data_IF_941626804291
#
_entry.id   IF_941626804291
#
_cell.length_a   1.000
_cell.length_b   1.000
_cell.length_c   1.000
_cell.angle_alpha   90.00
_cell.angle_beta   90.00
_cell.angle_gamma   90.00
#
_symmetry.space_group_name_H-M   'P 1'
#
loop_
_entity.id
_entity.type
_entity.pdbx_description
1 polymer ?
#
# COMPACT_ATOMS: atom_id res chain seq x y z
N UNK A 1 26.18 25.73 -8.10
CA UNK A 1 26.96 24.68 -7.13
C UNK A 1 27.03 23.80 -8.67
N UNK A 2 28.52 23.33 -8.74
CA UNK A 2 29.00 22.28 -9.77
C UNK A 2 28.50 20.83 -9.50
N UNK A 3 27.91 20.27 -10.87
CA UNK A 3 26.95 18.78 -10.11
C UNK A 3 28.55 18.26 -9.69
N UNK A 4 28.22 17.30 -8.22
CA UNK A 4 29.03 16.43 -7.75
C UNK A 4 29.21 15.48 -9.30
N UNK A 5 30.54 15.49 -9.64
CA UNK A 5 31.07 14.01 -10.86
C UNK A 5 30.86 12.83 -9.76
N UNK A 6 29.15 12.43 -9.60
CA UNK A 6 28.91 11.27 -9.44
C UNK A 6 29.07 9.90 -10.43
N UNK A 7 29.04 10.25 -11.39
CA UNK A 7 29.23 9.58 -12.40
C UNK A 7 29.77 8.25 -12.45
N UNK A 8 31.21 9.01 -11.64
CA UNK A 8 32.27 7.24 -11.38
C UNK A 8 31.72 6.58 -10.59
N UNK A 9 31.14 7.13 -9.47
CA UNK A 9 30.74 5.38 -8.02
C UNK A 9 29.09 5.82 -8.06
N UNK A 10 28.83 6.04 -9.34
CA UNK A 10 27.43 5.65 -9.60
C UNK A 10 26.59 4.24 -9.66
N UNK A 11 27.41 3.50 -10.32
CA UNK A 11 27.62 1.89 -10.53
C UNK A 11 27.56 1.13 -9.39
N UNK A 12 29.18 1.78 -8.93
CA UNK A 12 29.40 0.77 -7.52
C UNK A 12 28.41 0.92 -6.29
N UNK A 13 27.72 2.50 -6.09
CA UNK A 13 26.62 2.71 -4.92
C UNK A 13 25.27 1.85 -5.25
N UNK A 14 24.96 1.35 -6.56
CA UNK A 14 23.73 1.62 -7.28
C UNK A 14 24.12 -0.31 -6.79
N UNK A 15 25.06 -0.80 -6.88
CA UNK A 15 25.43 -2.31 -6.97
C UNK A 15 25.60 -2.29 -5.43
N UNK A 16 25.97 -1.41 -4.18
CA UNK A 16 25.67 -1.93 -2.45
C UNK A 16 24.73 -2.07 -2.50
N UNK A 17 24.50 -0.74 -2.71
CA UNK A 17 22.70 -0.25 -2.19
C UNK A 17 21.55 -1.34 -2.09
N UNK A 18 21.67 -2.19 -3.64
CA UNK A 18 21.12 -3.36 -3.97
C UNK A 18 21.58 -4.65 -3.36
N UNK A 19 22.71 -4.56 -2.66
CA UNK A 19 23.20 -6.01 -2.23
C UNK A 19 22.79 -5.91 -0.66
N UNK A 20 22.99 -4.30 0.01
CA UNK A 20 23.29 -4.29 1.94
C UNK A 20 22.25 -3.58 2.25
N UNK A 21 21.22 -3.04 0.87
CA UNK A 21 19.59 -1.96 1.82
C UNK A 21 18.87 -2.68 1.67
N UNK A 22 18.66 -3.90 0.84
CA UNK A 22 17.47 -4.49 0.80
C UNK A 22 15.65 -3.40 0.31
N UNK A 23 15.97 -2.75 -0.86
CA UNK A 23 15.04 -1.56 -1.66
C UNK A 23 13.82 -2.28 -1.95
N UNK A 24 12.63 -1.51 -1.60
CA UNK A 24 11.26 -1.76 -2.00
C UNK A 24 10.67 -1.10 -2.66
N UNK A 25 9.46 -1.16 -3.38
CA UNK A 25 8.99 -0.11 -4.13
C UNK A 25 8.04 0.99 -2.90
N UNK A 26 8.48 1.01 -1.83
CA UNK A 26 7.98 2.39 -1.05
C UNK A 26 9.48 3.14 -0.63
N UNK A 27 10.38 2.47 -1.10
CA UNK A 27 11.49 3.27 -1.38
C UNK A 27 11.97 4.03 -2.54
N UNK A 28 10.76 4.49 -3.20
CA UNK A 28 11.31 5.12 -4.86
C UNK A 28 9.65 5.53 -5.11
N UNK A 29 9.59 7.15 -5.84
CA UNK A 29 8.50 7.70 -6.20
C UNK A 29 9.03 7.78 -7.63
N UNK A 30 7.59 7.67 -8.51
CA UNK A 30 8.17 8.00 -9.96
C UNK A 30 7.13 9.75 -10.27
N UNK A 31 7.64 10.71 -10.48
CA UNK A 31 7.35 11.70 -11.19
C UNK A 31 7.01 11.12 -12.56
N UNK A 32 5.21 11.41 -12.35
CA UNK A 32 4.94 11.34 -13.72
C UNK A 32 4.68 12.53 -14.41
N UNK A 33 5.38 13.43 -14.33
CA UNK A 33 5.07 14.12 -14.62
C UNK A 33 7.08 14.61 -15.48
N UNK A 34 7.77 14.78 -14.79
CA UNK A 34 9.04 14.66 -15.19
C UNK A 34 9.72 13.35 -15.83
N UNK A 35 8.50 12.19 -15.97
CA UNK A 35 8.87 11.11 -16.44
C UNK A 35 9.93 10.32 -15.53
N UNK A 36 10.43 10.59 -14.55
CA UNK A 36 11.34 10.11 -13.50
C UNK A 36 11.32 9.28 -12.54
N UNK A 37 11.87 8.16 -12.17
CA UNK A 37 11.72 7.15 -10.89
C UNK A 37 12.90 7.97 -9.96
N UNK A 38 12.73 8.30 -9.11
CA UNK A 38 13.10 9.67 -7.98
C UNK A 38 13.47 8.36 -6.75
N UNK A 39 14.56 8.27 -6.34
CA UNK A 39 14.92 7.07 -5.05
C UNK A 39 14.41 8.38 -3.60
N UNK A 40 13.56 7.73 -2.85
CA UNK A 40 12.76 8.43 -1.91
C UNK A 40 14.10 9.05 -0.51
N UNK A 41 13.55 10.09 -0.41
CA UNK A 41 14.52 10.50 1.23
C UNK A 41 14.80 9.19 1.57
N UNK A 42 13.63 8.35 2.51
CA UNK A 42 13.57 7.05 3.11
C UNK A 42 14.77 5.52 2.51
N UNK A 43 14.08 5.34 1.25
CA UNK A 43 15.47 4.75 0.57
C UNK A 43 16.71 5.38 0.66
N UNK A 44 17.10 6.54 0.46
CA UNK A 44 18.28 7.26 0.57
C UNK A 44 19.06 7.53 1.67
N UNK A 45 18.61 7.36 3.11
CA UNK A 45 18.42 7.38 4.21
C UNK A 45 18.54 6.01 4.87
N UNK A 46 18.00 5.21 3.80
CA UNK A 46 18.35 3.79 4.46
C UNK A 46 20.21 3.55 3.83
N UNK A 47 19.97 3.90 2.73
CA UNK A 47 21.13 3.41 1.98
C UNK A 47 22.41 4.25 2.66
N UNK A 48 21.80 5.32 3.42
CA UNK A 48 23.01 6.14 4.23
C UNK A 48 24.49 5.88 4.56
N UNK A 49 24.62 4.55 4.75
CA UNK A 49 26.07 3.74 5.14
C UNK A 49 26.79 3.25 4.01
N UNK A 50 26.24 3.49 2.72
CA UNK A 50 26.79 3.35 1.17
C UNK A 50 27.50 4.43 0.98
N UNK A 51 26.61 5.14 0.82
CA UNK A 51 27.41 7.02 0.22
C UNK A 51 28.01 7.57 1.75
N UNK A 52 28.00 7.36 3.03
CA UNK A 52 29.01 7.91 4.02
C UNK A 52 30.49 7.32 3.49
N UNK A 53 30.81 5.83 2.72
CA UNK A 53 31.93 5.66 2.35
C UNK A 53 32.48 6.29 1.49
N UNK A 54 31.60 7.44 0.89
CA UNK A 54 32.62 8.30 -0.43
C UNK A 54 31.86 9.84 -0.12
N UNK A 55 31.04 10.15 0.86
CA UNK A 55 30.61 11.58 0.73
C UNK A 55 30.65 11.94 2.61
N UNK A 56 31.27 13.35 3.23
CA UNK A 56 31.23 13.40 4.28
C UNK A 56 29.85 13.48 5.04
N UNK A 57 29.62 13.85 6.07
CA UNK A 57 28.35 14.06 6.89
C UNK A 57 27.61 15.15 6.30
N UNK A 58 28.44 16.44 6.19
CA UNK A 58 27.68 17.41 5.29
C UNK A 58 27.20 17.44 4.33
N UNK A 59 27.98 16.96 3.72
CA UNK A 59 27.31 16.56 2.09
C UNK A 59 25.65 15.45 2.02
N UNK A 60 26.37 14.65 2.91
CA UNK A 60 25.07 13.69 3.16
C UNK A 60 23.50 14.14 3.65
N UNK A 61 23.54 14.93 4.56
CA UNK A 61 22.71 16.13 4.98
C UNK A 61 21.94 16.77 3.87
N UNK A 62 22.78 17.61 2.95
CA UNK A 62 22.79 18.10 1.67
C UNK A 62 21.73 17.32 0.85
N UNK A 63 22.35 15.92 0.65
CA UNK A 63 21.98 15.40 -0.03
C UNK A 63 20.16 15.21 0.26
N UNK A 64 20.14 14.40 1.28
CA UNK A 64 18.84 14.54 2.19
C UNK A 64 17.99 15.23 2.22
N UNK A 65 18.37 16.08 2.26
CA UNK A 65 17.77 17.88 2.17
C UNK A 65 17.11 17.97 1.50
N UNK A 66 17.91 18.04 -0.27
CA UNK A 66 17.56 17.53 -1.13
C UNK A 66 16.61 16.53 -2.12
N UNK A 67 16.78 15.59 -1.69
CA UNK A 67 16.03 14.33 -1.41
C UNK A 67 14.70 14.49 -1.14
N UNK A 68 14.43 14.82 0.06
CA UNK A 68 13.08 15.30 0.38
C UNK A 68 12.58 16.28 -0.16
N UNK A 69 12.94 17.68 -0.62
CA UNK A 69 12.77 18.26 -1.26
C UNK A 69 12.09 18.15 -2.73
N UNK A 70 12.62 17.08 -3.30
CA UNK A 70 12.52 16.63 -4.43
C UNK A 70 10.80 15.55 -4.19
N UNK A 71 11.03 14.85 -3.40
CA UNK A 71 9.79 13.61 -2.82
C UNK A 71 8.57 14.80 -2.69
N UNK A 72 8.67 15.67 -1.76
CA UNK A 72 7.60 17.10 -1.57
C UNK A 72 7.18 17.19 -2.56
N UNK A 73 8.06 17.55 -3.93
CA UNK A 73 7.71 17.95 -5.43
C UNK A 73 7.09 17.16 -6.21
N UNK A 74 7.70 15.76 -6.37
CA UNK A 74 7.16 14.41 -7.28
C UNK A 74 6.13 14.29 -6.11
N UNK A 75 5.27 14.03 -4.80
CA UNK A 75 3.92 14.15 -4.56
C UNK A 75 3.45 14.46 -4.21
N UNK A 76 3.35 16.30 -4.65
CA UNK A 76 2.41 17.12 -4.62
C UNK A 76 2.22 16.62 -6.44
N UNK A 77 3.06 16.59 -7.25
CA UNK A 77 2.85 16.49 -8.72
C UNK A 77 2.11 15.14 -9.00
N UNK A 78 2.37 14.00 -8.51
CA UNK A 78 1.31 13.07 -8.30
C UNK A 78 -0.23 13.10 -7.97
N UNK A 79 -0.37 13.71 -6.89
CA UNK A 79 -1.59 14.28 -5.98
C UNK A 79 -2.51 14.83 -7.18
N UNK A 80 -1.76 16.21 -7.16
CA UNK A 80 -2.57 16.81 -8.24
C UNK A 80 -2.98 16.14 -9.53
N UNK A 81 -1.97 15.80 -10.28
CA UNK A 81 -2.33 14.78 -11.71
C UNK A 81 -3.44 13.78 -11.06
N UNK A 82 -3.72 13.03 -9.93
CA UNK A 82 -4.30 11.89 -9.56
C UNK A 82 -5.76 12.67 -9.73
N UNK A 83 -5.58 14.16 -8.83
CA UNK A 83 -6.97 14.72 -9.01
C UNK A 83 -7.68 15.08 -10.12
N UNK A 84 -6.89 15.73 -10.96
CA UNK A 84 -7.37 15.54 -12.28
C UNK A 84 -7.60 14.34 -13.14
N UNK A 85 -7.11 13.02 -12.86
CA UNK A 85 -7.41 12.42 -13.00
C UNK A 85 -8.80 11.79 -13.17
N UNK A 86 -9.71 12.02 -11.91
CA UNK A 86 -10.93 12.39 -11.22
C UNK A 86 -11.68 12.98 -12.22
N UNK A 87 -11.22 14.20 -12.49
CA UNK A 87 -12.48 15.30 -13.68
C UNK A 87 -12.78 15.10 -14.83
N UNK A 88 -13.62 15.27 -15.60
CA UNK A 88 -14.06 14.10 -16.84
C UNK A 88 -13.75 14.87 -17.65
N UNK A 89 -13.58 15.13 -18.84
CA UNK A 89 -12.80 15.64 -20.24
C UNK A 89 -13.64 16.96 -20.41
N UNK A 90 -14.60 17.87 -19.77
CA UNK A 90 -15.39 18.57 -20.19
C UNK A 90 -14.82 19.81 -19.09
N UNK A 91 -14.69 19.12 -18.13
CA UNK A 91 -14.17 19.95 -16.41
C UNK A 91 -12.89 20.13 -16.64
N UNK A 92 -12.37 19.56 -17.33
CA UNK A 92 -10.32 19.49 -17.87
C UNK A 92 -10.73 20.95 -18.83
N UNK A 93 -11.56 20.87 -19.96
CA UNK A 93 -11.53 21.93 -20.92
C UNK A 93 -11.38 23.42 -20.36
N UNK A 94 -12.64 23.35 -19.24
CA UNK A 94 -13.37 24.36 -18.85
C UNK A 94 -11.76 25.40 -17.96
N UNK A 95 -10.82 24.52 -17.52
CA UNK A 95 -9.64 24.80 -16.91
C UNK A 95 -8.61 25.67 -18.04
N UNK A 96 -8.62 24.80 -19.42
CA UNK A 96 -8.45 25.53 -20.01
C UNK A 96 -7.97 26.91 -20.57
N UNK A 97 -9.29 27.39 -20.27
CA UNK A 97 -9.51 28.70 -20.75
C UNK A 97 -9.84 29.40 -19.84
N UNK A 98 -9.10 29.37 -18.42
CA UNK A 98 -9.28 29.73 -17.24
C UNK A 98 -8.31 31.54 -17.71
N UNK A 99 -8.49 32.68 -16.89
CA UNK A 99 -8.23 34.34 -16.98
C UNK A 99 -6.56 34.02 -17.24
N UNK A 100 -5.87 34.49 -17.51
CA UNK A 100 -4.25 34.62 -17.80
C UNK A 100 -3.94 35.68 -16.42
N UNK A 101 -4.81 35.61 -15.36
CA UNK A 101 -4.55 36.38 -14.18
C UNK A 101 -4.49 35.74 -12.75
N UNK A 102 -5.09 34.03 -13.29
CA UNK A 102 -4.16 33.15 -12.51
C UNK A 102 -3.17 32.54 -12.58
N UNK A 103 -2.32 32.82 -11.01
CA UNK A 103 -1.27 32.38 -10.63
C UNK A 103 -1.31 31.15 -10.69
N UNK A 104 0.10 30.58 -11.42
CA UNK A 104 0.22 29.00 -11.49
C UNK A 104 -0.85 28.62 -12.76
N UNK A 105 -0.93 29.40 -13.69
CA UNK A 105 -1.73 28.68 -14.73
C UNK A 105 -1.15 28.24 -15.46
N UNK A 106 0.07 28.37 -16.19
CA UNK A 106 1.02 27.75 -16.69
C UNK A 106 1.84 26.20 -16.46
N UNK A 107 1.59 26.18 -15.04
CA UNK A 107 2.01 24.86 -13.99
C UNK A 107 0.75 23.41 -14.38
N UNK A 108 -0.65 24.51 -13.80
CA UNK A 108 -1.62 23.84 -13.83
C UNK A 108 -1.51 22.77 -15.82
N UNK A 109 -2.13 23.91 -16.61
CA UNK A 109 -1.84 23.87 -18.18
C UNK A 109 -1.16 22.18 -18.17
N UNK A 110 0.53 22.58 -18.10
CA UNK A 110 1.06 21.63 -17.75
C UNK A 110 0.55 20.01 -17.26
N UNK A 111 -0.15 19.99 -16.00
CA UNK A 111 -0.41 19.06 -15.01
C UNK A 111 -1.41 18.67 -16.51
N UNK A 112 -2.52 19.50 -17.05
CA UNK A 112 -3.54 19.43 -17.88
C UNK A 112 -3.23 19.01 -18.96
N UNK A 113 -2.30 18.71 -19.55
CA UNK A 113 -1.17 18.49 -20.95
C UNK A 113 -1.00 17.26 -20.24
N UNK A 114 -0.22 16.76 -19.24
CA UNK A 114 0.14 15.84 -18.76
C UNK A 114 -0.75 14.72 -18.84
N UNK A 115 -2.24 15.38 -18.44
CA UNK A 115 -3.46 14.12 -18.34
C UNK A 115 -4.05 13.88 -19.18
N UNK A 116 -4.23 14.87 -20.18
CA UNK A 116 -4.73 14.44 -21.32
C UNK A 116 -4.16 13.88 -22.29
N UNK A 117 -2.63 13.67 -22.16
CA UNK A 117 -1.58 12.66 -22.79
C UNK A 117 -1.54 11.17 -21.75
N UNK A 118 -2.18 11.34 -20.50
CA UNK A 118 -2.57 9.89 -20.11
C UNK A 118 -3.39 9.19 -20.36
N UNK A 119 -4.87 9.96 -21.06
CA UNK A 119 -5.80 9.45 -21.49
C UNK A 119 -5.71 8.94 -23.22
N UNK A 120 -4.93 8.82 -23.68
CA UNK A 120 -4.41 8.67 -24.92
C UNK A 120 -4.41 6.95 -24.74
N UNK A 121 -4.65 6.42 -25.76
CA UNK A 121 -4.83 5.05 -26.09
C UNK A 121 -3.20 4.08 -25.67
N UNK A 122 -2.42 4.99 -26.35
CA UNK A 122 -0.79 4.50 -26.61
C UNK A 122 -0.01 4.97 -25.50
N UNK A 123 -0.72 5.90 -24.75
CA UNK A 123 0.24 6.03 -23.06
C UNK A 123 -0.48 5.66 -22.15
N UNK A 124 -1.84 5.00 -22.24
CA UNK A 124 -2.35 3.96 -21.06
C UNK A 124 -1.45 2.86 -21.42
N UNK A 125 -1.38 2.13 -23.00
CA UNK A 125 -0.81 0.60 -22.60
C UNK A 125 1.04 0.75 -22.53
N UNK A 126 1.64 2.48 -22.62
CA UNK A 126 2.76 2.68 -22.26
C UNK A 126 2.89 2.48 -20.68
N UNK A 127 1.86 3.17 -19.87
CA UNK A 127 1.85 3.65 -18.35
C UNK A 127 1.68 1.72 -17.96
N UNK A 128 0.61 1.32 -18.44
CA UNK A 128 0.71 -0.38 -17.90
C UNK A 128 2.22 -0.74 -18.27
N UNK A 129 2.79 -0.78 -19.09
CA UNK A 129 4.00 -1.19 -19.36
C UNK A 129 5.30 -1.06 -18.65
N UNK A 130 5.03 0.34 -18.52
CA UNK A 130 5.87 1.14 -17.14
C UNK A 130 5.50 0.48 -15.70
N UNK A 131 4.41 0.12 -15.52
CA UNK A 131 3.86 -0.11 -13.70
C UNK A 131 4.39 -1.94 -14.13
N UNK A 132 4.03 -2.32 -14.97
CA UNK A 132 4.50 -4.28 -15.25
C UNK A 132 5.92 -3.87 -15.32
N UNK A 133 6.63 -3.35 -15.69
CA UNK A 133 8.34 -2.95 -15.73
C UNK A 133 8.42 -2.47 -14.48
N UNK A 134 8.31 -1.92 -13.78
CA UNK A 134 8.58 -1.36 -11.85
C UNK A 134 8.57 -2.88 -11.63
N UNK A 135 7.93 -3.61 -11.45
CA UNK A 135 7.74 -4.87 -10.21
C UNK A 135 9.00 -5.72 -11.63
N UNK A 136 9.47 -5.75 -13.13
CA UNK A 136 9.87 -6.69 -13.92
C UNK A 136 11.20 -6.05 -13.79
N UNK A 137 11.17 -4.88 -14.26
CA UNK A 137 12.13 -4.33 -14.31
C UNK A 137 13.43 -4.58 -13.30
N UNK A 138 12.52 -4.40 -11.61
CA UNK A 138 13.66 -4.46 -10.34
C UNK A 138 13.69 -5.76 -10.45
N UNK A 139 13.10 -6.94 -10.76
CA UNK A 139 12.85 -8.46 -10.66
C UNK A 139 13.97 -8.60 -11.57
N UNK A 140 14.01 -8.26 -13.05
CA UNK A 140 15.55 -8.50 -13.97
C UNK A 140 16.40 -7.98 -13.80
N UNK A 141 16.44 -6.54 -13.39
CA UNK A 141 17.73 -5.73 -13.22
C UNK A 141 18.39 -6.70 -11.71
N UNK A 142 17.72 -7.26 -11.00
CA UNK A 142 18.32 -7.96 -9.70
C UNK A 142 18.22 -9.60 -9.61
N UNK A 143 17.61 -10.41 -10.70
CA UNK A 143 17.41 -11.28 -10.98
C UNK A 143 18.60 -12.32 -10.36
N UNK A 144 20.19 -11.90 -11.52
CA UNK A 144 21.38 -12.46 -10.85
C UNK A 144 21.20 -12.35 -9.42
N UNK A 145 21.70 -11.51 -8.49
CA UNK A 145 21.65 -11.39 -7.17
C UNK A 145 20.97 -12.17 -6.07
N UNK A 146 19.55 -11.99 -7.01
CA UNK A 146 18.46 -13.11 -5.99
C UNK A 146 18.78 -14.08 -5.72
N UNK A 147 19.25 -14.66 -7.65
CA UNK A 147 20.34 -16.22 -7.42
C UNK A 147 21.50 -16.22 -6.89
N UNK A 148 22.46 -14.98 -6.80
CA UNK A 148 23.34 -15.59 -5.77
C UNK A 148 23.20 -15.54 -4.68
N UNK A 149 22.49 -14.70 -3.77
CA UNK A 149 22.70 -14.45 -2.66
C UNK A 149 21.69 -16.09 -1.86
N UNK A 150 20.50 -16.88 -3.01
CA UNK A 150 19.97 -17.93 -3.13
C UNK A 150 21.16 -19.27 -3.08
N UNK A 151 22.10 -18.83 -3.53
CA UNK A 151 23.76 -19.75 -4.22
C UNK A 151 24.40 -19.68 -2.78
N UNK A 152 25.01 -18.61 -2.35
CA UNK A 152 25.41 -18.33 -1.04
C UNK A 152 24.76 -18.97 -0.20
N UNK A 153 23.65 -18.69 0.31
CA UNK A 153 22.67 -19.52 1.41
C UNK A 153 22.79 -20.73 1.66
N UNK A 154 22.70 -21.57 0.10
CA UNK A 154 22.77 -23.38 0.11
C UNK A 154 24.75 -23.44 0.65
N UNK A 155 25.72 -22.67 -0.10
CA UNK A 155 27.14 -23.21 0.62
C UNK A 155 27.40 -22.90 1.94
N UNK A 156 26.62 -22.08 2.76
CA UNK A 156 26.83 -22.42 4.51
C UNK A 156 25.85 -23.82 5.08
N UNK A 157 27.19 -24.76 5.53
CA UNK A 157 26.33 -25.85 6.31
C UNK A 157 25.57 -25.36 7.48
N UNK A 158 24.37 -25.22 8.14
CA UNK A 158 23.76 -24.85 9.17
C UNK A 158 22.96 -23.53 9.13
N UNK A 159 23.08 -22.64 7.91
CA UNK A 159 21.92 -21.85 7.84
C UNK A 159 20.59 -23.13 7.03
N UNK A 160 20.06 -23.99 7.32
CA UNK A 160 18.08 -24.20 7.35
C UNK A 160 17.25 -22.71 7.53
N UNK A 161 17.16 -22.29 6.43
CA UNK A 161 16.45 -20.98 6.22
C UNK A 161 15.50 -20.87 7.36
N UNK A 162 15.53 -20.34 8.57
CA UNK A 162 14.60 -20.53 9.74
C UNK A 162 12.97 -20.02 9.07
N UNK A 163 12.03 -21.02 8.48
CA UNK A 163 11.46 -21.14 8.30
C UNK A 163 11.30 -19.75 6.90
N UNK A 164 10.87 -21.00 5.81
CA UNK A 164 10.74 -20.13 4.33
C UNK A 164 10.09 -18.92 4.74
N UNK A 165 10.83 -18.01 3.89
CA UNK A 165 10.52 -16.23 3.94
C UNK A 165 9.15 -16.28 4.03
N UNK A 166 8.49 -15.79 5.75
CA UNK A 166 7.06 -15.70 5.53
C UNK A 166 6.91 -14.72 4.95
N UNK A 167 6.68 -13.57 5.08
CA UNK A 167 6.58 -12.42 4.19
C UNK A 167 6.22 -12.41 2.84
N UNK A 168 7.10 -13.08 2.09
CA UNK A 168 7.85 -13.59 0.89
C UNK A 168 6.67 -14.03 0.11
N UNK A 169 6.59 -15.37 0.61
CA UNK A 169 5.21 -16.25 0.74
C UNK A 169 4.05 -15.69 0.79
N UNK A 170 3.56 -15.00 1.73
CA UNK A 170 2.08 -14.32 1.94
C UNK A 170 1.93 -13.05 0.79
N UNK A 171 2.87 -12.62 0.49
CA UNK A 171 3.35 -11.37 -0.69
C UNK A 171 2.40 -12.30 -2.48
N UNK A 172 3.76 -13.08 -2.20
CA UNK A 172 3.13 -14.28 -3.45
C UNK A 172 2.13 -14.84 -3.47
N UNK A 173 1.76 -15.64 -2.59
CA UNK A 173 0.39 -15.98 -2.33
C UNK A 173 -1.08 -15.29 -2.43
N UNK A 174 -1.03 -14.24 -1.88
CA UNK A 174 -1.62 -12.96 -1.61
C UNK A 174 -2.16 -12.64 -3.08
N UNK A 175 -1.33 -12.14 -3.97
CA UNK A 175 -1.07 -11.94 -5.45
C UNK A 175 -1.70 -12.80 -6.02
N UNK A 176 -1.45 -14.31 -5.99
CA UNK A 176 -1.45 -15.41 -6.83
C UNK A 176 -3.34 -15.91 -6.45
N UNK A 177 -3.90 -14.75 -5.28
CA UNK A 177 -5.26 -15.54 -5.44
C UNK A 177 -6.08 -14.43 -5.52
N UNK A 178 -5.58 -12.85 -6.03
CA UNK A 178 -6.03 -11.62 -6.05
C UNK A 178 -6.27 -12.05 -7.29
N UNK A 179 -5.38 -12.06 -8.50
CA UNK A 179 -5.55 -11.89 -9.74
C UNK A 179 -6.39 -13.22 -10.21
N UNK A 180 -6.72 -14.04 -9.91
CA UNK A 180 -7.96 -15.36 -9.90
C UNK A 180 -9.10 -14.00 -10.59
N UNK A 181 -9.78 -14.52 -11.86
CA UNK A 181 -10.71 -14.06 -12.15
C UNK A 181 -12.03 -14.31 -11.53
N UNK A 182 -12.91 -13.25 -10.82
CA UNK A 182 -14.30 -13.53 -10.36
C UNK A 182 -14.95 -14.82 -10.49
N UNK A 183 -15.09 -14.87 -11.89
CA UNK A 183 -15.86 -16.21 -13.05
C UNK A 183 -14.86 -17.44 -12.61
N UNK A 184 -13.63 -18.04 -12.24
CA UNK A 184 -13.13 -19.20 -11.92
C UNK A 184 -13.21 -19.42 -10.59
N UNK A 185 -13.35 -18.30 -9.81
CA UNK A 185 -12.84 -18.44 -8.45
C UNK A 185 -13.52 -19.20 -7.56
N UNK A 186 -12.88 -19.96 -6.42
CA UNK A 186 -13.96 -21.13 -5.98
C UNK A 186 -13.87 -20.85 -4.30
N UNK A 187 -15.06 -21.50 -3.87
CA UNK A 187 -15.05 -20.88 -2.16
C UNK A 187 -13.66 -21.21 -1.46
N UNK A 188 -12.49 -22.29 -1.85
CA UNK A 188 -11.15 -22.35 -1.20
C UNK A 188 -10.39 -21.41 -1.74
N UNK A 189 -10.41 -20.35 -2.53
CA UNK A 189 -9.86 -19.51 -3.26
C UNK A 189 -10.51 -17.99 -2.27
N UNK A 190 -11.24 -18.14 -2.32
CA UNK A 190 -12.15 -16.71 -1.66
C UNK A 190 -11.41 -16.95 -0.45
N UNK A 191 -11.50 -17.90 0.69
CA UNK A 191 -10.77 -18.21 2.36
C UNK A 191 -9.56 -17.87 2.01
N UNK A 192 -8.67 -18.28 0.69
CA UNK A 192 -6.87 -18.00 0.84
C UNK A 192 -6.76 -16.39 0.45
N UNK A 193 -7.64 -15.81 -0.33
CA UNK A 193 -7.50 -14.49 -0.42
C UNK A 193 -7.91 -13.73 0.68
N UNK A 194 -8.94 -13.98 1.36
CA UNK A 194 -9.36 -13.29 2.83
C UNK A 194 -8.12 -13.50 3.73
N UNK A 195 -7.18 -14.77 3.90
CA UNK A 195 -6.22 -15.24 4.81
C UNK A 195 -5.19 -14.84 4.49
N UNK A 196 -5.00 -14.51 2.91
CA UNK A 196 -3.37 -13.63 2.65
C UNK A 196 -3.91 -12.30 2.76
N UNK A 197 -4.60 -12.31 2.24
CA UNK A 197 -4.62 -10.55 2.07
C UNK A 197 -4.89 -9.84 3.21
N UNK A 198 -5.16 -10.54 4.44
CA UNK A 198 -5.38 -10.15 6.13
C UNK A 198 -3.97 -9.75 6.15
N UNK A 199 -3.23 -11.13 6.35
CA UNK A 199 -1.73 -11.57 6.80
C UNK A 199 -0.82 -10.51 5.95
N UNK A 200 -1.14 -10.18 4.67
CA UNK A 200 -0.13 -9.30 4.15
C UNK A 200 -0.21 -8.06 4.40
N UNK A 201 -1.60 -7.48 4.47
CA UNK A 201 -2.01 -5.56 5.15
C UNK A 201 -1.57 -5.45 6.43
N UNK A 202 -1.77 -6.64 7.29
CA UNK A 202 -0.90 -6.56 8.33
C UNK A 202 0.61 -6.20 8.47
N UNK A 203 1.28 -6.21 7.33
CA UNK A 203 2.56 -7.15 7.40
C UNK A 203 3.12 -5.62 6.84
N UNK A 204 2.71 -4.87 5.55
CA UNK A 204 2.59 -3.67 4.64
C UNK A 204 1.67 -3.06 5.22
N UNK A 205 2.29 -1.96 5.97
CA UNK A 205 1.67 -0.46 6.69
C UNK A 205 1.89 0.18 5.38
N UNK A 206 0.92 1.08 5.13
CA UNK A 206 1.43 2.38 4.37
C UNK A 206 1.95 3.36 5.03
N UNK A 207 2.73 2.82 6.07
CA UNK A 207 3.40 3.32 7.53
C UNK A 207 4.80 4.38 6.81
N UNK A 208 4.84 4.60 5.11
CA UNK A 208 5.62 5.77 4.83
C UNK A 208 5.46 7.02 5.07
N UNK A 209 6.05 8.03 5.38
CA UNK A 209 5.29 9.56 5.65
C UNK A 209 5.38 10.19 4.69
N UNK A 210 5.93 9.53 3.05
CA UNK A 210 5.47 9.86 2.11
C UNK A 210 3.97 9.27 1.85
N UNK A 211 2.95 10.04 1.52
CA UNK A 211 1.34 9.61 1.46
C UNK A 211 0.91 10.22 -0.59
N UNK A 212 0.96 9.04 -1.40
CA UNK A 212 0.86 9.51 -2.65
C UNK A 212 -0.28 8.68 -2.89
N UNK A 213 -1.40 9.52 -3.07
CA UNK A 213 -2.75 9.27 -3.87
C UNK A 213 -2.92 8.35 -4.30
N UNK A 214 -2.68 7.96 -5.11
CA UNK A 214 -2.82 6.57 -6.41
C UNK A 214 -2.38 5.54 -5.36
N UNK A 215 -1.22 5.59 -4.58
CA UNK A 215 -0.73 4.48 -3.77
C UNK A 215 -2.04 3.95 -2.47
N UNK A 216 -1.78 4.94 -2.06
CA UNK A 216 -3.49 5.00 -1.04
C UNK A 216 -4.57 4.54 -1.50
N UNK A 217 -4.85 5.26 -3.11
CA UNK A 217 -6.09 4.22 -3.83
C UNK A 217 -5.70 2.84 -3.93
N UNK A 218 -4.90 2.55 -4.24
CA UNK A 218 -4.90 1.31 -4.56
C UNK A 218 -4.21 0.13 -3.53
N UNK A 219 -4.31 0.91 -2.53
CA UNK A 219 -4.35 -0.06 -1.07
C UNK A 219 -5.65 -0.02 -0.34
N UNK A 220 -6.20 1.10 -0.71
CA UNK A 220 -7.71 0.96 0.15
C UNK A 220 -8.63 0.11 -0.56
N UNK A 221 -8.49 0.22 -2.30
CA UNK A 221 -9.13 -0.54 -2.94
C UNK A 221 -9.12 -1.87 -3.15
N UNK A 222 -7.27 -2.24 -2.59
CA UNK A 222 -6.85 -4.06 -2.64
C UNK A 222 -7.80 -4.20 -0.62
N UNK A 223 -7.61 -3.63 0.35
CA UNK A 223 -7.92 -4.64 1.84
C UNK A 223 -9.28 -4.07 1.64
N UNK A 224 -10.39 -2.64 0.65
CA UNK A 224 -11.79 -2.85 0.44
C UNK A 224 -12.04 -4.26 0.02
N UNK A 225 -11.54 -4.61 -1.14
CA UNK A 225 -11.83 -5.94 -1.73
C UNK A 225 -11.46 -7.20 -1.09
N UNK A 226 -10.73 -7.44 -0.08
CA UNK A 226 -10.57 -8.22 1.23
C UNK A 226 -11.81 -8.64 1.69
N UNK A 227 -11.90 -6.71 2.16
CA UNK A 227 -13.01 -6.74 3.58
C UNK A 227 -14.39 -7.34 3.02
N UNK A 228 -14.83 -7.12 1.39
CA UNK A 228 -15.35 -7.58 0.80
C UNK A 228 -16.09 -9.04 0.47
N UNK A 229 -14.40 -9.53 0.39
CA UNK A 229 -14.26 -11.04 0.22
C UNK A 229 -14.75 -11.53 1.59
N UNK A 230 -14.24 -10.85 2.75
CA UNK A 230 -14.54 -11.76 3.85
C UNK A 230 -15.86 -11.32 4.30
N UNK A 231 -16.49 -10.72 4.19
CA UNK A 231 -17.76 -10.12 4.11
C UNK A 231 -18.74 -11.69 3.46
N UNK A 232 -18.36 -12.29 2.84
CA UNK A 232 -19.15 -13.69 1.95
C UNK A 232 -18.70 -14.73 2.39
N UNK A 233 -17.74 -14.78 3.98
CA UNK A 233 -17.95 -15.57 4.87
C UNK A 233 -18.71 -16.00 6.03
N UNK A 234 -19.15 -17.05 6.68
CA UNK A 234 -19.85 -17.53 7.99
C UNK A 234 -18.59 -16.49 9.15
N UNK A 235 -19.40 -16.69 10.08
CA UNK A 235 -18.71 -16.07 11.36
C UNK A 235 -17.67 -17.72 11.83
N UNK A 236 -17.99 -18.74 11.61
CA UNK A 236 -17.63 -20.05 11.84
C UNK A 236 -16.46 -20.41 10.74
N UNK A 237 -16.16 -20.30 9.58
CA UNK A 237 -15.38 -20.18 8.72
C UNK A 237 -14.19 -19.40 8.82
N UNK A 238 -15.12 -17.65 9.27
CA UNK A 238 -13.70 -16.96 9.77
C UNK A 238 -13.06 -17.66 10.97
N UNK A 239 -13.38 -17.97 12.06
CA UNK A 239 -13.35 -18.18 13.29
C UNK A 239 -12.20 -19.09 12.55
N UNK A 240 -11.96 -19.97 12.05
CA UNK A 240 -11.68 -21.71 11.17
C UNK A 240 -10.49 -21.09 11.06
N UNK A 241 -9.87 -19.72 9.97
CA UNK A 241 -9.41 -18.73 9.25
C UNK A 241 -8.24 -18.35 9.99
N UNK A 242 -9.22 -17.64 11.26
CA UNK A 242 -8.29 -16.94 12.09
C UNK A 242 -8.92 -16.81 13.48
N UNK A 243 -8.06 -18.05 14.45
CA UNK A 243 -8.79 -18.34 15.74
C UNK A 243 -8.59 -17.09 16.82
N UNK A 244 -9.30 -17.16 17.39
CA UNK A 244 -9.48 -15.92 18.57
C UNK A 244 -8.12 -16.24 19.20
N UNK A 245 -7.65 -15.19 20.03
CA UNK A 245 -6.57 -15.00 20.44
C UNK A 245 -6.84 -15.45 22.17
N UNK A 246 -6.29 -16.76 22.75
CA UNK A 246 -7.01 -16.85 24.45
C UNK A 246 -6.24 -15.83 25.56
N UNK A 247 -6.82 -14.68 25.06
CA UNK A 247 -6.54 -13.65 26.46
C UNK A 247 -7.68 -14.14 26.97
N UNK A 248 -7.60 -13.36 28.52
CA UNK A 248 -8.98 -13.72 29.09
C UNK A 248 -8.51 -12.06 30.36
N UNK A 249 -7.52 -11.08 29.84
CA UNK A 249 -7.67 -10.47 31.37
C UNK A 249 -7.87 -8.86 30.53
N UNK A 250 -8.32 -8.83 29.58
CA UNK A 250 -8.91 -7.50 28.65
C UNK A 250 -9.39 -6.88 29.50
N UNK A 251 -10.78 -6.85 30.18
CA UNK A 251 -11.28 -5.90 31.50
C UNK A 251 -9.81 -5.44 32.01
N UNK A 252 -9.19 -6.02 32.62
CA UNK A 252 -7.95 -5.40 33.28
C UNK A 252 -6.92 -3.75 32.28
N UNK A 253 -6.86 -4.30 31.22
CA UNK A 253 -6.26 -3.48 30.43
C UNK A 253 -6.99 -2.59 29.29
N UNK A 254 -8.41 -2.46 29.86
CA UNK A 254 -9.53 -2.12 28.79
C UNK A 254 -9.49 -2.53 27.43
N UNK A 255 -8.72 -3.95 26.85
CA UNK A 255 -8.47 -4.65 26.16
C UNK A 255 -9.77 -5.86 25.62
N UNK A 256 -9.77 -5.90 24.11
CA UNK A 256 -10.57 -7.27 23.41
C UNK A 256 -9.82 -8.47 24.20
N UNK A 257 -11.06 -9.19 24.96
CA UNK A 257 -10.04 -10.37 25.12
C UNK A 257 -10.96 -12.09 24.25
N UNK A 258 -10.87 -13.04 24.70
CA UNK A 258 -11.66 -14.18 23.81
C UNK A 258 -13.08 -13.95 24.36
N UNK A 259 -12.97 -13.60 25.79
CA UNK A 259 -14.61 -13.87 25.74
C UNK A 259 -15.21 -12.47 25.48
N UNK A 260 -15.31 -11.42 24.96
CA UNK A 260 -15.54 -10.24 24.34
C UNK A 260 -15.62 -10.77 22.76
N UNK A 261 -14.43 -11.11 22.16
CA UNK A 261 -14.41 -11.84 20.57
C UNK A 261 -15.46 -12.64 21.09
N UNK A 262 -15.80 -13.65 21.46
CA UNK A 262 -16.76 -15.18 21.48
C UNK A 262 -17.85 -14.32 21.73
N UNK A 263 -18.34 -13.14 22.28
CA UNK A 263 -19.52 -12.67 22.51
C UNK A 263 -20.19 -11.83 21.27
N UNK A 264 -19.21 -10.99 20.36
CA UNK A 264 -19.21 -10.47 19.23
C UNK A 264 -19.68 -11.11 18.47
N UNK A 265 -18.85 -12.78 18.16
CA UNK A 265 -19.34 -13.63 17.04
C UNK A 265 -20.62 -14.42 16.93
N UNK A 266 -21.11 -14.61 18.21
CA UNK A 266 -22.39 -14.82 18.39
C UNK A 266 -23.71 -14.00 18.26
N UNK A 267 -22.94 -12.63 17.70
CA UNK A 267 -24.13 -11.33 17.59
C UNK A 267 -24.76 -11.96 15.76
N UNK A 268 -23.57 -12.42 15.52
CA UNK A 268 -24.00 -12.98 13.46
C UNK A 268 -24.71 -14.49 14.09
N UNK A 269 -25.41 -14.18 12.86
CA UNK A 269 -26.30 -15.89 12.80
C UNK A 269 -25.48 -16.70 12.18
N UNK A 270 -25.52 -17.97 12.43
CA UNK A 270 -24.93 -19.09 12.12
C UNK A 270 -25.32 -19.67 10.64
N UNK A 271 -24.07 -20.14 10.21
CA UNK A 271 -23.89 -20.88 8.95
C UNK A 271 -24.80 -19.67 7.83
N UNK A 272 -24.84 -18.55 8.12
CA UNK A 272 -24.90 -17.17 7.27
C UNK A 272 -23.64 -16.54 6.98
N UNK A 273 -23.56 -15.52 5.80
CA UNK A 273 -21.99 -14.93 5.71
C UNK A 273 -22.46 -13.68 6.84
N UNK A 274 -21.39 -13.21 7.15
CA UNK A 274 -21.34 -11.89 7.96
C UNK A 274 -21.83 -10.92 7.22
N UNK A 275 -21.90 -10.55 5.97
CA UNK A 275 -22.58 -9.66 4.83
C UNK A 275 -22.41 -8.64 5.28
N UNK A 276 -23.31 -7.17 5.77
CA UNK A 276 -23.12 -5.90 5.44
C UNK A 276 -22.43 -5.57 7.04
N UNK A 277 -22.17 -6.36 8.09
CA UNK A 277 -21.79 -6.35 9.53
C UNK A 277 -20.39 -6.59 9.48
N UNK A 278 -19.99 -6.72 8.17
CA UNK A 278 -17.92 -7.22 8.58
C UNK A 278 -17.56 -5.96 9.28
N UNK A 279 -17.39 -4.44 9.07
CA UNK A 279 -16.85 -4.03 9.71
C UNK A 279 -17.04 -3.95 11.01
N UNK A 280 -18.30 -4.39 11.36
CA UNK A 280 -18.49 -4.12 13.28
C UNK A 280 -17.85 -5.31 13.93
N UNK A 281 -17.77 -6.33 12.61
CA UNK A 281 -17.03 -7.60 12.96
C UNK A 281 -15.75 -7.79 13.24
N UNK A 282 -14.67 -7.38 12.06
CA UNK A 282 -13.63 -6.88 12.11
C UNK A 282 -13.30 -6.14 12.93
N UNK A 283 -13.82 -4.89 13.80
CA UNK A 283 -13.63 -3.74 14.53
C UNK A 283 -13.90 -4.81 15.80
N UNK A 284 -14.80 -5.66 16.25
CA UNK A 284 -14.68 -6.41 17.64
C UNK A 284 -13.75 -7.77 17.88
N UNK A 285 -13.50 -8.26 16.58
CA UNK A 285 -12.82 -9.88 16.49
C UNK A 285 -11.62 -9.28 16.88
N UNK A 286 -11.02 -10.13 18.00
CA UNK A 286 -9.49 -10.03 18.34
C UNK A 286 -8.65 -11.30 18.16
N UNK A 287 -8.57 -11.33 17.10
CA UNK A 287 -7.00 -12.21 16.53
C UNK A 287 -6.02 -10.93 16.20
N UNK A 288 -4.28 -11.18 16.65
CA UNK A 288 -3.69 -10.44 16.13
C UNK A 288 -3.49 -9.66 15.06
N UNK A 289 -3.79 -10.82 13.79
CA UNK A 289 -2.99 -10.24 12.62
C UNK A 289 -4.67 -9.82 12.07
N UNK A 290 -5.98 -9.88 12.44
CA UNK A 290 -6.85 -9.47 12.27
C UNK A 290 -7.03 -7.95 12.84
N UNK A 291 -6.40 -7.77 13.69
CA UNK A 291 -6.72 -6.19 14.62
C UNK A 291 -5.99 -5.47 13.93
N UNK A 292 -4.79 -6.14 13.62
CA UNK A 292 -3.71 -4.73 12.93
C UNK A 292 -4.33 -4.61 10.97
N UNK A 293 -4.66 -5.88 10.74
CA UNK A 293 -5.30 -5.61 9.51
C UNK A 293 -6.20 -4.38 9.71
N UNK A 294 -7.70 -4.28 10.70
CA UNK A 294 -8.36 -3.62 10.46
C UNK A 294 -8.03 -2.34 10.83
N UNK A 295 -7.17 -2.00 12.14
CA UNK A 295 -6.10 -0.98 12.05
C UNK A 295 -5.59 0.34 10.78
N UNK A 296 -4.86 -0.84 10.04
CA UNK A 296 -4.14 -0.65 9.07
C UNK A 296 -5.33 -0.09 8.23
N UNK A 297 -6.74 -0.73 8.12
CA UNK A 297 -7.60 -0.32 7.12
C UNK A 297 -8.44 1.03 7.26
N UNK A 298 -8.59 1.15 8.55
CA UNK A 298 -9.53 2.39 9.17
C UNK A 298 -8.04 3.70 8.52
N UNK A 299 -6.73 3.17 9.29
CA UNK A 299 -6.27 4.12 8.87
C UNK A 299 -5.77 4.75 7.10
N UNK A 300 -5.79 3.75 6.86
CA UNK A 300 -6.14 4.01 5.01
C UNK A 300 -7.28 4.57 4.49
N UNK A 301 -8.36 4.32 5.25
CA UNK A 301 -9.23 5.22 4.74
C UNK A 301 -8.94 6.95 5.50
N UNK A 302 -8.36 6.97 6.76
CA UNK A 302 -7.98 8.17 7.01
C UNK A 302 -7.38 8.99 6.16
N UNK A 303 -6.27 8.16 5.87
CA UNK A 303 -5.30 8.87 4.76
C UNK A 303 -5.59 8.93 3.52
N UNK A 304 -7.13 8.60 2.77
CA UNK A 304 -7.81 8.70 1.79
C UNK A 304 -8.36 9.30 1.86
N UNK A 305 -9.62 10.04 2.78
CA UNK A 305 -10.10 11.49 3.14
C UNK A 305 -9.29 12.41 2.92
N UNK A 306 -7.96 12.24 3.69
CA UNK A 306 -7.44 13.42 4.32
C UNK A 306 -6.67 13.92 2.69
N UNK A 307 -5.74 12.93 1.90
CA UNK A 307 -5.04 12.96 0.88
C UNK A 307 -6.18 12.70 -0.59
N UNK A 308 -6.67 12.01 -0.65
CA UNK A 308 -7.44 11.57 -1.88
C UNK A 308 -8.78 12.36 -2.11
N UNK A 309 -9.53 12.28 -0.92
CA UNK A 309 -10.56 13.49 -0.42
C UNK A 309 -12.07 13.25 -1.79
N UNK A 310 -11.58 12.25 -2.39
CA UNK A 310 -12.92 12.24 -3.74
C UNK A 310 -14.61 11.47 -3.00
N UNK A 311 -13.94 10.65 -2.11
CA UNK A 311 -15.11 10.14 -0.91
C UNK A 311 -14.46 10.33 -0.07
N UNK A 312 -15.85 10.11 1.02
CA UNK A 312 -15.49 9.63 2.71
C UNK A 312 -15.78 8.37 3.15
N UNK A 313 -14.79 7.58 2.50
CA UNK A 313 -14.88 6.16 3.84
C UNK A 313 -14.78 6.43 5.19
N UNK A 314 -14.54 7.51 6.03
CA UNK A 314 -14.04 6.71 7.41
C UNK A 314 -16.05 7.62 7.58
N UNK A 315 -16.72 8.24 7.22
CA UNK A 315 -18.06 8.98 6.93
C UNK A 315 -18.69 7.37 7.12
N UNK A 316 -18.53 7.04 5.82
CA UNK A 316 -19.24 5.50 5.20
C UNK A 316 -19.36 4.93 6.00
N UNK A 317 -18.26 4.31 6.82
CA UNK A 317 -18.01 3.45 8.05
C UNK A 317 -19.03 4.01 9.14
N UNK A 318 -18.75 5.20 9.73
CA UNK A 318 -19.59 5.18 10.97
C UNK A 318 -21.18 5.51 10.52
N UNK A 319 -21.83 5.91 9.61
CA UNK A 319 -22.72 5.48 9.04
C UNK A 319 -23.30 3.94 8.60
N UNK A 320 -22.45 3.22 8.32
CA UNK A 320 -22.50 1.44 8.19
C UNK A 320 -22.63 1.00 9.76
N UNK A 321 -21.60 1.35 10.96
CA UNK A 321 -22.13 1.26 12.39
C UNK A 321 -23.76 0.99 12.49
N UNK A 322 -23.65 2.52 12.63
CA UNK A 322 -25.03 3.22 12.96
C UNK A 322 -26.02 2.76 12.78
N UNK A 323 -26.20 2.11 11.28
CA UNK A 323 -27.06 0.91 10.19
C UNK A 323 -27.19 -0.36 11.55
N UNK A 324 -26.01 -1.08 11.52
CA UNK A 324 -25.66 -2.15 12.07
C UNK A 324 -26.25 -2.55 13.40
N UNK A 325 -26.23 -1.24 14.18
CA UNK A 325 -26.37 -0.96 15.49
C UNK A 325 -27.78 -0.95 15.89
N UNK A 326 -28.60 -0.44 15.51
CA UNK A 326 -30.04 0.52 15.02
C UNK A 326 -30.68 -1.20 14.18
N UNK A 327 -30.39 -2.08 13.57
CA UNK A 327 -30.61 -3.05 13.04
C UNK A 327 -30.33 -4.15 13.87
N UNK A 328 -29.71 -4.37 14.97
CA UNK A 328 -29.21 -5.07 15.73
C UNK A 328 -30.39 -4.40 17.23
N UNK A 329 -30.99 -3.87 17.45
CA UNK A 329 -31.71 -3.30 18.08
C UNK A 329 -30.49 -3.13 19.49
N UNK A 330 -29.45 -2.96 19.22
CA UNK A 330 -28.21 -1.72 20.09
C UNK A 330 -28.48 -0.36 20.31
N UNK A 331 -28.78 0.08 20.88
CA UNK A 331 -28.76 1.52 21.19
C UNK A 331 -26.88 1.88 21.36
N UNK A 332 -26.27 2.54 21.36
CA UNK A 332 -25.13 3.23 21.14
C UNK A 332 -25.42 3.82 22.67
#
# INVERSE_FOLDING_TARGET
>A
MNAFQMGSYCKLCESRILDEVGLDGKDIICDFVNIDILFNYYGLRKSRRVFEAYLNDEQMEQILDYASSLDDMAVNRNNILWMLRSWDKNRLMEYTNVSNSFIGKEELMEYIRCEFQSRNLINRGYRWIREAAREMFFRIKHFSRIMLVKEILREIPGTKPTSKDRPFLIKRNYEKYRDIPERKRTADDWKKHVYYGIRYYTRNKNSGPVKICYQIEESFKAMTDIVKAASRLTPEEFVSLFPADKEYNGEKYMEKDYFTTMKAVKRFPEGKPIGNGINCFLEEYYNRDVFLFWVNYFSCMGDYDVHCGISDPVENYFRQMERFHASAGNTI
#
